data_IF_356773700000
#
_entry.id   IF_356773700000
#
_cell.length_a   1.000
_cell.length_b   1.000
_cell.length_c   1.000
_cell.angle_alpha   90.00
_cell.angle_beta   90.00
_cell.angle_gamma   90.00
#
_symmetry.space_group_name_H-M   'P 1'
#
loop_
_entity.id
_entity.type
_entity.pdbx_description
1 polymer ?
#
# COMPACT_ATOMS: atom_id res chain seq x y z
N UNK A 1 -39.68 7.92 -23.75
CA UNK A 1 -39.81 9.36 -22.63
C UNK A 1 -38.59 9.79 -22.24
N UNK A 2 -37.43 10.00 -22.96
CA UNK A 2 -35.99 10.89 -22.55
C UNK A 2 -36.28 10.96 -21.12
N UNK A 3 -35.49 11.17 -20.08
CA UNK A 3 -35.38 11.53 -18.75
C UNK A 3 -34.96 12.93 -19.06
N UNK A 4 -35.29 14.28 -18.61
CA UNK A 4 -34.17 15.24 -19.22
C UNK A 4 -33.40 15.59 -17.49
N UNK A 5 -32.19 15.26 -17.87
CA UNK A 5 -31.06 15.01 -17.25
C UNK A 5 -31.17 16.34 -16.15
N UNK A 6 -30.90 16.16 -15.45
CA UNK A 6 -31.06 17.34 -14.26
C UNK A 6 -29.46 17.43 -14.45
N UNK A 7 -29.57 19.33 -14.81
CA UNK A 7 -28.25 19.71 -15.25
C UNK A 7 -27.49 20.69 -14.59
N UNK A 8 -26.79 19.89 -13.17
CA UNK A 8 -26.69 20.44 -12.20
C UNK A 8 -25.26 22.00 -13.01
N UNK A 9 -25.42 22.85 -12.54
CA UNK A 9 -23.58 23.93 -12.58
C UNK A 9 -23.37 24.08 -11.27
N UNK A 10 -22.06 23.39 -11.10
CA UNK A 10 -21.41 23.43 -10.07
C UNK A 10 -20.12 24.58 -10.43
N UNK A 11 -20.23 25.08 -9.38
CA UNK A 11 -19.26 26.53 -9.38
C UNK A 11 -17.83 25.97 -8.98
N UNK A 12 -16.99 26.42 -10.30
CA UNK A 12 -15.57 25.81 -10.83
C UNK A 12 -14.65 26.07 -9.40
N UNK A 13 -14.67 27.54 -8.65
CA UNK A 13 -13.99 27.86 -7.79
C UNK A 13 -14.08 26.88 -6.63
N UNK A 14 -15.54 26.14 -6.53
CA UNK A 14 -15.72 25.22 -5.17
C UNK A 14 -15.09 23.96 -5.51
N UNK A 15 -15.07 23.28 -6.74
CA UNK A 15 -14.07 22.37 -7.35
C UNK A 15 -12.83 22.11 -7.04
N UNK A 16 -12.54 23.00 -7.25
CA UNK A 16 -11.06 23.54 -7.18
C UNK A 16 -10.78 23.69 -5.49
N UNK A 17 -11.52 24.21 -4.95
CA UNK A 17 -11.12 23.88 -3.11
C UNK A 17 -11.41 22.95 -3.12
N UNK A 18 -12.23 22.03 -2.99
CA UNK A 18 -12.30 20.73 -2.51
C UNK A 18 -11.38 19.53 -3.08
N UNK A 19 -10.98 19.76 -4.20
CA UNK A 19 -9.62 19.47 -5.09
C UNK A 19 -8.25 19.85 -4.08
N UNK A 20 -8.31 20.59 -4.09
CA UNK A 20 -7.10 21.17 -2.80
C UNK A 20 -7.22 20.92 -1.59
N UNK A 21 -8.74 20.75 -0.91
CA UNK A 21 -8.64 20.05 0.38
C UNK A 21 -8.11 19.00 0.45
N UNK A 22 -8.98 18.02 -0.39
CA UNK A 22 -8.46 16.42 -0.94
C UNK A 22 -7.26 16.15 -1.28
N UNK A 23 -6.35 16.88 -1.58
CA UNK A 23 -4.82 16.83 -2.05
C UNK A 23 -4.04 16.94 -0.40
N UNK A 24 -4.37 17.80 0.72
CA UNK A 24 -4.13 18.03 1.70
C UNK A 24 -4.38 17.09 2.80
N UNK A 25 -5.64 16.68 2.73
CA UNK A 25 -6.35 15.53 3.07
C UNK A 25 -5.34 14.20 2.88
N UNK A 26 -5.00 14.01 1.83
CA UNK A 26 -4.20 12.85 1.37
C UNK A 26 -2.60 12.86 1.43
N UNK A 27 -1.75 13.38 1.31
CA UNK A 27 -0.86 13.91 2.05
C UNK A 27 -0.90 13.46 3.76
N UNK A 28 -1.60 13.66 4.40
CA UNK A 28 -1.85 13.19 5.63
C UNK A 28 -1.34 12.03 6.01
N UNK A 29 -2.68 11.37 5.36
CA UNK A 29 -2.97 9.80 5.48
C UNK A 29 -2.10 8.85 4.48
N UNK A 30 -1.18 9.94 4.09
CA UNK A 30 -0.33 8.95 3.46
C UNK A 30 1.33 9.40 4.61
N UNK A 31 1.36 10.41 5.15
CA UNK A 31 2.42 10.45 5.99
C UNK A 31 1.94 9.62 7.53
N UNK A 32 0.62 9.43 7.86
CA UNK A 32 0.51 8.46 8.72
C UNK A 32 0.50 6.94 8.17
N UNK A 33 0.42 6.67 7.44
CA UNK A 33 0.56 4.90 6.74
C UNK A 33 1.98 5.09 6.76
N UNK A 34 3.31 5.44 6.28
CA UNK A 34 4.51 5.97 5.85
C UNK A 34 5.54 5.36 7.83
N UNK A 35 4.63 6.45 8.66
CA UNK A 35 5.08 6.16 10.30
C UNK A 35 4.40 4.68 10.36
N UNK A 36 3.29 4.69 10.37
CA UNK A 36 2.62 3.14 10.47
C UNK A 36 3.60 1.92 10.06
N UNK A 37 4.04 2.00 8.51
CA UNK A 37 4.89 1.14 7.56
C UNK A 37 6.19 0.91 8.91
N UNK A 38 6.76 2.31 9.32
CA UNK A 38 7.98 2.28 9.65
C UNK A 38 8.02 1.80 11.11
N UNK A 39 7.28 1.91 12.00
CA UNK A 39 6.64 1.35 13.19
C UNK A 39 6.23 -0.29 13.15
N UNK A 40 5.96 -0.87 11.84
CA UNK A 40 5.92 -2.38 11.44
C UNK A 40 6.82 -2.91 11.38
N UNK A 41 7.80 -2.16 10.31
CA UNK A 41 9.17 -2.92 10.18
C UNK A 41 9.92 -3.05 11.14
N UNK A 42 10.05 -1.97 12.31
CA UNK A 42 10.72 -1.90 13.59
C UNK A 42 10.16 -3.49 14.91
N UNK A 43 8.72 -3.60 14.39
CA UNK A 43 8.15 -4.25 15.24
C UNK A 43 8.60 -5.90 14.47
N UNK A 44 8.23 -5.82 13.42
CA UNK A 44 9.13 -7.11 12.67
C UNK A 44 10.06 -7.55 12.99
N UNK A 45 11.30 -6.95 12.84
CA UNK A 45 12.88 -6.80 12.63
C UNK A 45 13.10 -7.66 14.46
N UNK A 46 12.04 -7.09 15.50
CA UNK A 46 12.21 -7.87 16.79
C UNK A 46 11.55 -8.67 16.99
N UNK A 47 10.25 -9.21 16.50
CA UNK A 47 9.58 -9.79 16.08
C UNK A 47 10.55 -11.30 15.60
N UNK A 48 11.53 -10.85 14.50
CA UNK A 48 12.59 -12.13 13.71
C UNK A 48 13.58 -12.70 14.66
N UNK A 49 13.78 -11.61 15.55
CA UNK A 49 15.37 -11.71 16.71
C UNK A 49 14.32 -12.67 17.93
N UNK A 50 13.38 -12.41 17.90
CA UNK A 50 12.64 -13.29 19.13
C UNK A 50 12.43 -14.73 18.76
N UNK A 51 11.58 -15.02 17.43
CA UNK A 51 11.63 -16.15 16.81
C UNK A 51 12.96 -16.68 16.24
N UNK A 52 14.05 -16.41 16.60
CA UNK A 52 14.99 -16.65 16.06
C UNK A 52 15.82 -17.16 17.31
N UNK A 53 15.36 -16.84 18.51
CA UNK A 53 16.16 -17.32 19.78
C UNK A 53 15.02 -18.50 20.58
N UNK A 54 13.77 -18.18 20.09
CA UNK A 54 13.17 -19.17 20.22
C UNK A 54 13.39 -20.59 19.80
N UNK A 55 13.78 -20.41 18.33
CA UNK A 55 14.38 -21.36 17.48
C UNK A 55 15.53 -22.51 17.70
N UNK A 56 16.91 -21.28 18.08
CA UNK A 56 17.64 -21.30 18.84
C UNK A 56 17.73 -22.08 20.22
N UNK A 57 16.89 -22.10 21.15
CA UNK A 57 16.06 -22.75 22.07
C UNK A 57 16.07 -24.18 21.84
N UNK A 58 15.45 -24.16 21.04
CA UNK A 58 14.56 -25.62 20.77
C UNK A 58 15.17 -26.34 19.84
N UNK A 59 16.47 -26.16 19.20
CA UNK A 59 17.74 -26.86 18.00
C UNK A 59 18.82 -27.60 19.40
N UNK A 60 18.80 -29.09 19.21
CA UNK A 60 19.49 -29.71 19.63
C UNK A 60 20.16 -30.45 18.48
N UNK A 61 21.51 -31.21 18.70
CA UNK A 61 21.80 -31.92 17.71
C UNK A 61 21.24 -32.58 17.36
N UNK A 62 20.52 -34.10 17.77
CA UNK A 62 19.47 -34.87 17.42
C UNK A 62 18.94 -33.73 16.14
N UNK A 63 17.69 -33.13 16.81
CA UNK A 63 17.14 -32.05 15.79
C UNK A 63 17.61 -31.56 14.37
N UNK A 64 18.80 -31.02 14.47
CA UNK A 64 19.68 -31.00 13.20
C UNK A 64 20.09 -32.10 12.67
N UNK A 65 20.58 -33.09 12.96
CA UNK A 65 20.88 -34.40 12.35
C UNK A 65 19.44 -35.08 11.39
N UNK A 66 18.44 -34.92 12.25
CA UNK A 66 17.24 -35.74 11.62
C UNK A 66 16.40 -34.78 10.63
N UNK A 67 17.23 -33.15 10.49
CA UNK A 67 16.00 -32.44 9.61
C UNK A 67 17.12 -31.58 9.03
N UNK A 68 18.78 -32.27 8.59
CA UNK A 68 19.25 -31.23 7.53
C UNK A 68 19.31 -31.56 6.37
N UNK A 69 19.48 -30.50 6.08
CA UNK A 69 19.01 -30.88 3.90
C UNK A 69 20.17 -29.68 3.93
N UNK A 70 21.06 -30.96 2.58
CA UNK A 70 22.63 -30.21 1.56
C UNK A 70 22.37 -29.84 0.47
N UNK A 71 22.02 -28.53 -0.03
CA UNK A 71 22.03 -28.08 -1.50
C UNK A 71 23.30 -27.73 -2.10
N UNK A 72 23.79 -28.65 -2.45
CA UNK A 72 24.93 -27.58 -3.22
C UNK A 72 25.05 -26.65 -4.74
N UNK A 73 25.44 -25.28 -4.71
CA UNK A 73 24.82 -24.61 -5.76
C UNK A 73 25.56 -25.42 -6.96
N UNK A 74 24.98 -25.02 -8.30
CA UNK A 74 25.17 -25.50 -9.76
C UNK A 74 25.87 -24.26 -10.36
N UNK A 75 26.32 -23.57 -9.89
CA UNK A 75 26.99 -22.03 -10.41
C UNK A 75 28.33 -22.52 -10.45
N UNK A 76 28.75 -22.36 -11.63
CA UNK A 76 30.56 -22.67 -12.11
C UNK A 76 31.40 -22.13 -11.15
N UNK A 77 30.75 -20.70 -10.55
CA UNK A 77 31.76 -19.72 -9.80
C UNK A 77 31.20 -19.34 -8.62
N UNK A 78 30.74 -20.49 -7.85
CA UNK A 78 30.05 -20.43 -6.86
C UNK A 78 30.34 -21.66 -5.89
N UNK A 79 31.53 -22.12 -5.38
CA UNK A 79 31.66 -23.11 -4.59
C UNK A 79 31.03 -23.09 -2.55
N UNK A 80 30.04 -22.56 -2.55
CA UNK A 80 29.05 -22.24 -1.98
C UNK A 80 28.35 -23.51 -1.43
N UNK A 81 28.25 -24.33 -0.24
CA UNK A 81 27.07 -25.22 0.08
C UNK A 81 26.20 -24.48 0.60
N UNK A 82 25.08 -24.60 0.78
CA UNK A 82 23.68 -24.25 0.86
C UNK A 82 23.50 -25.32 2.11
N UNK A 83 23.09 -25.30 3.72
CA UNK A 83 22.72 -26.36 4.47
C UNK A 83 21.74 -25.71 5.41
N UNK A 84 20.52 -26.06 4.74
CA UNK A 84 18.75 -25.87 5.83
C UNK A 84 18.80 -27.11 6.52
N UNK A 85 18.27 -26.44 7.45
CA UNK A 85 17.55 -27.16 9.09
C UNK A 85 16.21 -27.01 9.18
N UNK A 86 15.50 -27.59 9.41
CA UNK A 86 13.65 -27.53 9.14
C UNK A 86 13.74 -27.50 10.59
N UNK A 87 13.24 -26.33 11.06
CA UNK A 87 12.61 -26.78 12.46
C UNK A 87 11.29 -26.48 12.90
N UNK A 88 10.67 -27.47 13.32
CA UNK A 88 8.82 -27.27 13.87
C UNK A 88 8.81 -26.81 14.84
N UNK A 89 8.30 -25.57 15.13
CA UNK A 89 8.21 -25.19 16.55
C UNK A 89 6.44 -24.95 16.96
N UNK A 90 6.11 -24.87 17.76
CA UNK A 90 4.58 -24.88 18.14
C UNK A 90 4.45 -23.58 17.92
N UNK A 91 3.16 -23.23 17.47
CA UNK A 91 2.54 -21.86 17.37
C UNK A 91 3.03 -21.29 18.67
N UNK A 92 2.14 -21.68 19.68
CA UNK A 92 2.19 -21.81 21.40
C UNK A 92 3.62 -21.29 21.78
N UNK A 93 4.17 -21.46 21.10
CA UNK A 93 5.78 -21.08 21.83
C UNK A 93 6.64 -19.89 21.13
N UNK A 94 6.29 -19.63 19.99
CA UNK A 94 6.30 -18.27 18.94
C UNK A 94 5.63 -17.24 19.85
N UNK A 95 6.15 -15.83 19.70
CA UNK A 95 6.01 -14.67 19.77
C UNK A 95 4.80 -14.34 18.65
N UNK A 96 4.05 -13.24 19.04
CA UNK A 96 2.80 -13.28 18.28
C UNK A 96 3.42 -12.48 17.04
N UNK A 97 3.12 -12.36 16.02
CA UNK A 97 3.49 -11.77 14.99
C UNK A 97 2.71 -10.51 14.47
N UNK A 98 3.57 -9.27 14.31
CA UNK A 98 2.99 -7.99 14.10
C UNK A 98 1.53 -7.65 12.72
N UNK A 99 0.77 -7.64 13.40
CA UNK A 99 -0.33 -7.33 12.18
C UNK A 99 0.13 -5.84 10.90
N UNK A 100 0.26 -6.80 9.79
CA UNK A 100 0.76 -5.76 8.36
C UNK A 100 -0.04 -4.53 8.24
N UNK A 101 0.53 -3.68 7.96
CA UNK A 101 -0.04 -2.28 7.80
C UNK A 101 -1.05 -2.17 6.42
N UNK A 102 -2.35 -1.88 6.22
CA UNK A 102 -2.78 -1.74 4.81
C UNK A 102 -2.69 -0.51 4.01
N UNK A 103 -1.74 -0.52 3.19
CA UNK A 103 -1.74 0.99 2.37
C UNK A 103 -3.23 1.62 2.08
N UNK A 104 -3.50 2.76 2.27
CA UNK A 104 -4.76 3.53 1.93
C UNK A 104 -4.89 3.73 0.51
N UNK A 105 -3.68 3.93 -0.33
CA UNK A 105 -4.32 4.21 -1.63
C UNK A 105 -3.27 2.91 -2.70
N UNK A 106 -3.71 1.63 -2.29
CA UNK A 106 -3.46 0.72 -3.20
C UNK A 106 -4.28 0.87 -4.38
N UNK A 107 -3.62 0.42 -5.61
CA UNK A 107 -4.56 0.75 -7.35
C UNK A 107 -5.89 -0.20 -6.64
N UNK A 108 -7.13 0.49 -7.51
CA UNK A 108 -8.38 0.08 -6.68
C UNK A 108 -8.79 -0.08 -8.26
N UNK A 109 -9.74 -1.14 -8.39
CA UNK A 109 -11.06 -0.61 -9.98
C UNK A 109 -12.61 -1.01 -8.74
N UNK A 110 -13.51 0.18 -9.00
CA UNK A 110 -14.44 0.29 -8.65
C UNK A 110 -15.09 0.47 -10.18
N UNK A 111 -15.96 -0.78 -10.66
CA UNK A 111 -16.57 -0.65 -11.90
C UNK A 111 -15.80 -0.70 -12.75
N UNK A 112 -16.14 0.47 -13.77
CA UNK A 112 -14.84 0.32 -14.89
C UNK A 112 -14.31 2.06 -14.47
N UNK A 113 -14.16 2.57 -12.98
CA UNK A 113 -13.24 3.71 -12.55
C UNK A 113 -11.83 2.96 -11.88
N UNK A 114 -10.60 2.98 -12.67
CA UNK A 114 -9.75 2.63 -12.25
C UNK A 114 -8.91 4.18 -11.16
N UNK A 115 -8.50 3.57 -9.91
CA UNK A 115 -8.04 4.79 -8.92
C UNK A 115 -6.16 4.16 -8.68
N UNK A 116 -5.26 4.91 -9.44
CA UNK A 116 -4.16 4.48 -8.97
C UNK A 116 -3.47 4.93 -7.62
N UNK A 117 -2.26 4.74 -7.34
CA UNK A 117 -1.64 4.55 -6.50
C UNK A 117 -1.72 6.18 -6.01
N UNK A 118 -0.86 6.22 -4.57
CA UNK A 118 -0.98 7.91 -4.25
C UNK A 118 -0.12 8.73 -5.15
N UNK A 119 1.18 8.74 -5.87
CA UNK A 119 1.61 9.26 -6.74
C UNK A 119 0.59 9.67 -8.07
N UNK A 120 -0.08 8.48 -8.11
CA UNK A 120 -0.92 8.26 -9.85
C UNK A 120 -1.92 9.89 -9.26
N UNK A 121 -2.33 9.30 -8.56
CA UNK A 121 -3.65 10.10 -7.90
C UNK A 121 -3.76 11.65 -7.54
N UNK A 122 -1.91 11.83 -7.00
CA UNK A 122 -2.27 13.32 -6.55
C UNK A 122 -1.89 13.85 -7.73
N UNK A 123 -0.73 13.66 -9.03
CA UNK A 123 -0.78 13.84 -10.58
C UNK A 123 -1.96 14.22 -10.90
N UNK A 124 -2.99 13.44 -11.27
CA UNK A 124 -4.44 13.50 -11.69
C UNK A 124 -5.09 14.17 -11.35
N UNK A 125 -4.99 14.69 -9.88
CA UNK A 125 -5.49 15.86 -9.01
C UNK A 125 -5.41 17.00 -9.60
N UNK A 126 -3.85 17.20 -9.07
CA UNK A 126 -2.98 18.57 -9.48
C UNK A 126 -3.43 18.64 -11.19
N UNK A 127 -3.34 17.66 -11.96
CA UNK A 127 -3.52 18.20 -13.59
C UNK A 127 -5.17 18.67 -13.72
N UNK A 128 -6.18 17.79 -12.82
CA UNK A 128 -6.99 18.39 -12.97
C UNK A 128 -7.45 20.10 -12.67
N UNK A 129 -6.54 20.31 -11.18
CA UNK A 129 -6.75 22.21 -11.04
C UNK A 129 -6.31 22.75 -11.80
N UNK A 130 -5.06 22.39 -12.58
CA UNK A 130 -4.72 23.34 -13.71
C UNK A 130 -5.54 22.86 -14.94
N UNK A 131 -6.25 22.39 -15.50
CA UNK A 131 -7.17 22.30 -16.91
C UNK A 131 -8.35 23.33 -15.79
N UNK A 132 -9.11 23.31 -14.80
CA UNK A 132 -9.53 23.67 -14.34
C UNK A 132 -9.51 25.54 -14.14
N UNK A 133 -8.69 25.96 -14.08
CA UNK A 133 -8.02 27.21 -13.26
C UNK A 133 -7.38 27.97 -14.86
N UNK A 134 -6.98 26.99 -16.03
CA UNK A 134 -7.65 27.02 -17.13
C UNK A 134 -8.51 27.69 -18.19
N UNK A 135 -10.06 27.56 -17.17
CA UNK A 135 -10.97 28.00 -18.15
C UNK A 135 -11.14 29.07 -17.24
N UNK A 136 -12.16 29.87 -18.40
CA UNK A 136 -13.08 31.42 -17.84
C UNK A 136 -14.12 31.13 -17.80
N UNK A 137 -14.94 30.12 -17.40
CA UNK A 137 -16.18 29.93 -16.82
C UNK A 137 -16.42 29.75 -15.58
N UNK A 138 -17.34 30.40 -15.17
CA UNK A 138 -18.21 30.03 -13.70
C UNK A 138 -18.12 28.91 -13.39
N UNK A 139 -18.69 28.13 -14.18
CA UNK A 139 -19.26 26.83 -13.81
C UNK A 139 -18.99 25.71 -14.67
N UNK A 140 -19.31 24.55 -13.97
CA UNK A 140 -18.34 23.48 -14.88
C UNK A 140 -19.76 22.53 -15.19
N UNK A 141 -19.55 21.77 -16.53
CA UNK A 141 -20.70 20.72 -17.28
C UNK A 141 -20.79 19.79 -16.32
N UNK A 142 -21.82 18.84 -16.62
CA UNK A 142 -21.78 17.48 -15.89
C UNK A 142 -20.77 16.89 -16.54
N UNK A 143 -20.63 16.76 -17.48
CA UNK A 143 -19.55 15.75 -17.66
C UNK A 143 -18.25 15.98 -17.30
N UNK A 144 -17.71 17.28 -16.91
CA UNK A 144 -16.61 17.76 -16.49
C UNK A 144 -16.30 17.15 -15.07
N UNK A 145 -17.14 17.47 -14.42
CA UNK A 145 -17.13 17.41 -12.80
C UNK A 145 -17.59 15.50 -12.55
N UNK A 146 -18.43 14.93 -13.46
CA UNK A 146 -17.92 13.60 -13.40
C UNK A 146 -16.82 13.07 -13.08
N UNK A 147 -15.41 13.64 -14.10
CA UNK A 147 -14.72 13.02 -14.16
C UNK A 147 -13.67 13.56 -13.44
N UNK A 148 -14.30 14.77 -12.49
CA UNK A 148 -13.11 14.81 -11.42
C UNK A 148 -13.88 14.78 -9.81
N UNK A 149 -15.37 14.29 -10.25
CA UNK A 149 -16.16 13.75 -8.73
C UNK A 149 -15.33 12.10 -8.04
N UNK A 150 -14.72 11.78 -8.80
CA UNK A 150 -14.19 10.21 -8.53
C UNK A 150 -12.92 10.68 -7.39
N UNK A 151 -12.34 11.40 -7.38
CA UNK A 151 -11.27 12.09 -6.46
C UNK A 151 -12.17 12.78 -5.64
N UNK A 152 -12.82 13.45 -5.24
CA UNK A 152 -13.37 14.00 -4.50
C UNK A 152 -14.28 12.72 -3.66
#
# INVERSE_FOLDING_TARGET
MAGKGINIKVKRAAIIKALHDRLTEMVHIQEEYEREVEAYEKARLKWEEEVAQVTLKSIDFKTICDNINIRKGYSANNNQTNVMIDVMIDDNKLPVEPEGVKNPFRNTWSGKTYLGNYEERVAEIKNAITILNLSDEETVNTSTYANVAKYL
#
